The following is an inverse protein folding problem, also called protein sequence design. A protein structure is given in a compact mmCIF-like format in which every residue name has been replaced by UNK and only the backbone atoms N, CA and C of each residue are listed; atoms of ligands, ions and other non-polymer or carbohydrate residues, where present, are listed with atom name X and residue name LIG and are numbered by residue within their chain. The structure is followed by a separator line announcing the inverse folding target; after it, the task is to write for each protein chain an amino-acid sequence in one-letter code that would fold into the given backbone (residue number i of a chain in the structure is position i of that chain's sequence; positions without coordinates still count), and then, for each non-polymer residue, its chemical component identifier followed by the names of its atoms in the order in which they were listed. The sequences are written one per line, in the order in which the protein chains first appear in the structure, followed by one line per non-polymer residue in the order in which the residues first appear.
data_IF_656993800569
#
_entry.id   IF_656993800569
#
_cell.length_a   1.000
_cell.length_b   1.000
_cell.length_c   1.000
_cell.angle_alpha   90.00
_cell.angle_beta   90.00
_cell.angle_gamma   90.00
#
_symmetry.space_group_name_H-M   'P 1'
#
loop_
_entity.id
_entity.type
_entity.pdbx_description
1 polymer ?
#
# COMPACT_ATOMS: atom_id res chain seq x y z
N UNK A 1 -21.34 14.43 28.15
CA UNK A 1 -21.72 14.26 28.89
C UNK A 1 -22.18 14.62 30.65
N UNK A 2 -23.17 15.12 30.87
CA UNK A 2 -22.96 15.81 32.03
C UNK A 2 -22.86 14.62 33.44
N UNK A 3 -21.67 14.65 34.27
CA UNK A 3 -21.61 14.09 35.36
C UNK A 3 -22.68 13.34 35.92
N UNK A 4 -23.82 13.57 36.18
CA UNK A 4 -24.91 13.03 36.58
C UNK A 4 -25.94 12.14 35.73
N UNK A 5 -25.48 12.50 34.54
CA UNK A 5 -26.04 11.04 33.84
C UNK A 5 -25.63 10.25 33.40
N UNK A 6 -24.16 10.05 33.87
CA UNK A 6 -23.25 8.31 33.60
C UNK A 6 -23.50 7.87 34.86
N UNK A 7 -23.62 8.90 36.29
CA UNK A 7 -24.36 8.40 37.61
C UNK A 7 -25.34 7.49 37.85
N UNK A 8 -26.99 8.06 36.93
CA UNK A 8 -27.92 7.47 36.68
C UNK A 8 -27.95 6.29 36.18
N UNK A 9 -27.27 6.31 35.14
CA UNK A 9 -27.30 4.74 34.42
C UNK A 9 -26.54 3.96 35.14
N UNK A 10 -25.14 4.00 35.37
CA UNK A 10 -24.53 3.19 36.65
C UNK A 10 -25.45 2.91 37.80
N UNK A 11 -26.05 4.09 38.18
CA UNK A 11 -27.06 3.66 39.37
C UNK A 11 -28.13 2.93 39.09
N UNK A 12 -28.88 3.03 37.42
CA UNK A 12 -30.00 1.48 37.30
C UNK A 12 -29.15 0.33 36.46
N UNK A 13 -27.57 0.81 35.86
CA UNK A 13 -27.54 -0.66 35.86
C UNK A 13 -27.00 -1.86 37.20
N UNK A 14 -26.41 -1.01 38.23
CA UNK A 14 -25.62 -1.50 39.84
C UNK A 14 -26.72 -1.72 40.13
N UNK A 15 -28.69 -1.22 40.08
CA UNK A 15 -29.96 -1.95 40.80
C UNK A 15 -30.09 -3.18 40.26
N UNK A 16 -30.45 -3.18 38.77
CA UNK A 16 -30.58 -4.55 37.87
C UNK A 16 -29.71 -5.63 38.13
N UNK A 17 -28.38 -5.58 38.24
CA UNK A 17 -27.36 -5.94 38.82
C UNK A 17 -27.72 -6.41 40.14
N UNK A 18 -27.93 -5.92 41.07
CA UNK A 18 -28.25 -6.56 42.78
C UNK A 18 -29.62 -7.13 42.77
N UNK A 19 -30.63 -7.01 41.83
CA UNK A 19 -31.83 -7.42 41.71
C UNK A 19 -31.51 -8.86 41.35
N UNK A 20 -30.51 -9.00 40.04
CA UNK A 20 -30.27 -10.34 39.36
C UNK A 20 -29.61 -11.08 40.37
N UNK A 21 -28.55 -10.20 41.24
CA UNK A 21 -27.80 -11.11 42.04
C UNK A 21 -28.75 -11.89 43.41
N UNK A 22 -29.83 -10.98 43.71
CA UNK A 22 -31.13 -11.49 44.08
C UNK A 22 -31.56 -12.48 44.25
N UNK A 23 -32.12 -12.33 42.72
CA UNK A 23 -32.79 -13.33 42.36
C UNK A 23 -32.09 -14.83 42.37
N UNK A 24 -30.09 -14.52 41.49
CA UNK A 24 -29.63 -16.07 41.95
C UNK A 24 -29.59 -16.33 42.95
N UNK A 25 -29.49 -15.82 44.30
CA UNK A 25 -29.30 -16.12 45.93
C UNK A 25 -31.19 -16.47 46.62
N UNK A 26 -31.75 -15.83 45.70
CA UNK A 26 -33.43 -16.80 45.89
C UNK A 26 -33.39 -18.19 45.45
N UNK A 27 -32.84 -18.62 44.24
CA UNK A 27 -32.87 -19.64 43.64
C UNK A 27 -32.00 -20.81 44.45
N UNK A 28 -31.21 -20.06 45.25
CA UNK A 28 -30.10 -21.18 45.92
C UNK A 28 -30.21 -20.71 47.72
N UNK A 29 -31.84 -20.42 47.86
CA UNK A 29 -32.35 -20.35 49.10
C UNK A 29 -31.81 -19.36 50.19
N UNK A 30 -31.22 -18.19 49.71
CA UNK A 30 -30.21 -17.48 50.18
C UNK A 30 -31.63 -15.71 49.90
N UNK A 31 -32.62 -15.29 51.09
CA UNK A 31 -33.37 -14.37 51.32
C UNK A 31 -32.39 -13.01 51.01
N UNK A 32 -31.74 -12.75 51.28
CA UNK A 32 -31.05 -11.40 51.18
C UNK A 32 -29.19 -11.93 50.83
N UNK A 33 -28.85 -10.82 50.01
CA UNK A 33 -26.88 -10.64 49.98
C UNK A 33 -26.81 -9.54 50.88
N UNK A 34 -25.85 -9.99 51.25
CA UNK A 34 -24.91 -9.19 52.75
C UNK A 34 -23.91 -8.41 52.13
N UNK A 35 -23.67 -7.25 53.24
CA UNK A 35 -23.43 -5.65 52.01
C UNK A 35 -21.92 -6.44 52.29
N UNK A 36 -21.67 -7.73 52.58
CA UNK A 36 -20.36 -8.18 52.75
C UNK A 36 -20.12 -8.83 51.24
N UNK A 37 -21.04 -9.60 51.22
CA UNK A 37 -21.07 -10.53 49.63
C UNK A 37 -21.19 -8.75 48.08
N UNK A 38 -21.71 -8.46 48.55
CA UNK A 38 -21.91 -7.15 47.66
C UNK A 38 -20.59 -6.55 47.68
N UNK A 39 -20.00 -5.83 48.56
CA UNK A 39 -18.25 -5.76 48.81
C UNK A 39 -17.42 -6.26 48.05
N UNK A 40 -17.44 -7.45 48.10
CA UNK A 40 -16.41 -8.60 47.87
C UNK A 40 -17.12 -8.83 46.22
N UNK A 41 -18.19 -7.97 45.62
CA UNK A 41 -18.40 -8.26 44.17
C UNK A 41 -17.11 -7.63 43.08
N UNK A 42 -16.26 -8.40 42.38
CA UNK A 42 -15.50 -7.70 41.37
C UNK A 42 -15.33 -7.06 41.08
N UNK A 43 -16.88 -6.74 40.00
CA UNK A 43 -17.26 -5.66 39.38
C UNK A 43 -17.72 -4.75 40.24
N UNK A 44 -17.81 -4.55 41.61
CA UNK A 44 -17.67 -3.30 42.08
C UNK A 44 -16.47 -2.87 43.05
N UNK A 45 -15.30 -3.87 42.83
CA UNK A 45 -14.49 -3.66 43.55
C UNK A 45 -13.27 -3.13 42.33
N UNK A 46 -13.91 -3.62 40.98
CA UNK A 46 -12.86 -2.76 39.82
C UNK A 46 -13.42 -1.37 39.73
N UNK A 47 -15.15 -1.42 40.16
CA UNK A 47 -15.95 0.18 39.48
C UNK A 47 -15.10 1.34 41.14
N UNK A 48 -14.61 0.65 42.12
CA UNK A 48 -13.73 1.29 42.62
C UNK A 48 -12.41 1.52 43.06
N UNK A 49 -11.70 0.48 42.27
CA UNK A 49 -10.56 0.90 41.73
C UNK A 49 -10.49 2.09 40.70
N UNK A 50 -11.72 1.72 39.72
CA UNK A 50 -11.76 2.64 38.84
C UNK A 50 -12.01 4.11 39.28
N UNK A 51 -12.73 4.92 40.53
CA UNK A 51 -13.37 6.29 40.79
C UNK A 51 -12.05 6.26 41.21
N UNK A 52 -11.40 5.89 42.07
CA UNK A 52 -10.13 6.23 42.97
C UNK A 52 -9.47 6.79 41.80
N UNK A 53 -8.60 5.52 40.86
CA UNK A 53 -7.85 6.04 39.68
C UNK A 53 -8.18 7.38 38.93
N UNK A 54 -9.53 7.34 38.62
CA UNK A 54 -10.01 8.81 37.94
C UNK A 54 -9.89 9.98 38.69
N UNK A 55 -9.86 9.94 39.89
CA UNK A 55 -9.41 11.05 40.65
C UNK A 55 -8.25 12.02 40.76
N UNK A 56 -6.93 11.12 40.46
CA UNK A 56 -5.90 11.25 40.53
C UNK A 56 -5.53 11.87 39.21
N UNK A 57 -4.46 13.04 39.76
CA UNK A 57 -3.85 13.52 38.32
C UNK A 57 -2.76 13.00 38.52
N UNK A 58 -1.29 12.02 38.20
CA UNK A 58 -0.19 12.03 38.23
C UNK A 58 0.27 10.34 37.38
N UNK A 59 -0.03 10.44 35.83
CA UNK A 59 0.39 8.87 35.39
C UNK A 59 1.67 7.72 36.35
N UNK A 60 2.55 8.50 36.88
CA UNK A 60 3.82 7.00 36.76
C UNK A 60 3.75 6.55 38.03
N UNK A 61 3.93 7.51 39.31
CA UNK A 61 3.36 6.64 40.31
C UNK A 61 2.35 6.04 40.76
N UNK A 62 1.24 6.28 39.93
CA UNK A 62 -0.10 5.81 40.09
C UNK A 62 0.01 4.14 39.49
N UNK A 63 0.44 4.08 37.98
CA UNK A 63 -0.09 2.84 37.34
C UNK A 63 0.45 1.78 38.46
N UNK A 64 1.67 1.29 39.03
CA UNK A 64 1.88 0.58 39.92
C UNK A 64 0.70 0.51 40.68
N UNK A 65 0.53 0.85 41.78
CA UNK A 65 -0.78 0.96 42.71
C UNK A 65 -1.65 0.75 41.96
N UNK A 66 -2.30 1.06 41.14
CA UNK A 66 -3.19 0.51 40.23
C UNK A 66 -3.19 -1.01 39.74
N UNK A 67 -2.09 -1.58 39.31
CA UNK A 67 -1.65 -2.73 39.03
C UNK A 67 -1.79 -3.71 40.01
N UNK A 68 -1.30 -3.11 41.14
CA UNK A 68 -1.52 -3.57 42.90
C UNK A 68 -2.70 -3.86 43.30
N UNK A 69 -3.90 -2.79 42.89
CA UNK A 69 -5.13 -3.22 43.43
C UNK A 69 -5.67 -3.83 42.16
N UNK A 70 -5.60 -3.74 40.93
CA UNK A 70 -6.26 -4.80 40.21
C UNK A 70 -5.66 -6.25 40.33
N UNK A 71 -4.70 -6.64 41.22
CA UNK A 71 -3.94 -7.82 41.06
C UNK A 71 -4.92 -8.73 42.57
N UNK A 72 -5.12 -7.78 43.64
CA UNK A 72 -6.32 -8.15 44.45
C UNK A 72 -7.75 -8.75 44.40
N UNK A 73 -8.00 -8.09 43.19
CA UNK A 73 -9.19 -8.56 42.66
C UNK A 73 -9.44 -10.02 41.07
N UNK A 74 -10.27 -11.13 42.11
CA UNK A 74 -10.45 -11.83 41.31
C UNK A 74 -11.39 -11.76 40.40
N UNK A 75 -11.42 -11.51 39.14
CA UNK A 75 -12.66 -10.80 38.27
C UNK A 75 -12.30 -11.84 36.89
N UNK A 76 -13.34 -12.23 36.14
CA UNK A 76 -13.47 -12.92 35.31
C UNK A 76 -13.80 -12.18 33.87
N UNK A 77 -13.52 -12.36 32.39
CA UNK A 77 -13.38 -11.66 31.54
C UNK A 77 -15.02 -10.97 31.29
N UNK A 78 -15.77 -11.94 31.96
CA UNK A 78 -17.21 -11.15 31.54
C UNK A 78 -17.27 -10.18 32.48
N UNK A 79 -17.14 -9.88 33.84
CA UNK A 79 -17.08 -8.70 34.64
C UNK A 79 -15.99 -7.86 33.63
N UNK A 80 -15.22 -7.60 33.14
CA UNK A 80 -14.41 -6.81 32.82
C UNK A 80 -15.39 -6.56 31.82
N UNK A 81 -15.93 -7.23 30.51
CA UNK A 81 -16.95 -7.11 30.10
C UNK A 81 -18.06 -6.36 29.82
N UNK A 82 -18.51 -6.69 30.86
CA UNK A 82 -19.65 -5.32 31.50
C UNK A 82 -19.32 -4.38 32.27
N UNK A 83 -17.84 -4.11 32.61
CA UNK A 83 -17.38 -2.78 33.37
C UNK A 83 -17.06 -2.33 32.02
N UNK A 84 -16.76 -2.36 31.38
CA UNK A 84 -16.58 -2.07 29.72
C UNK A 84 -17.74 -1.01 29.21
N UNK A 85 -18.82 -2.21 28.84
CA UNK A 85 -20.18 -1.86 28.97
C UNK A 85 -20.75 -0.08 29.15
N UNK A 86 -20.72 -0.10 30.70
CA UNK A 86 -20.98 0.62 31.22
C UNK A 86 -19.80 2.49 31.62
N UNK A 87 -18.84 1.76 30.97
CA UNK A 87 -17.61 3.26 30.52
C UNK A 87 -16.89 3.00 29.51
N UNK A 88 -17.58 2.40 28.41
CA UNK A 88 -17.25 2.21 27.18
C UNK A 88 -17.27 4.00 26.10
N UNK A 89 -18.02 5.26 26.93
CA UNK A 89 -17.54 6.44 26.46
C UNK A 89 -17.03 7.29 27.06
N UNK A 90 -16.01 7.04 28.27
CA UNK A 90 -14.57 7.95 29.12
C UNK A 90 -13.79 8.05 28.17
N UNK A 91 -12.76 8.78 28.80
CA UNK A 91 -11.99 9.80 28.74
C UNK A 91 -10.66 8.60 28.28
N UNK A 92 -9.63 9.27 27.78
CA UNK A 92 -7.80 8.88 27.77
C UNK A 92 -7.78 7.88 29.20
N UNK A 93 -8.25 8.48 30.33
CA UNK A 93 -7.86 7.94 31.27
C UNK A 93 -8.78 6.60 31.84
N UNK A 94 -9.84 6.30 31.46
CA UNK A 94 -10.56 4.99 31.07
C UNK A 94 -9.88 4.07 30.22
N UNK A 95 -9.30 4.22 28.99
CA UNK A 95 -8.28 3.46 28.30
C UNK A 95 -6.88 3.38 29.19
N UNK A 96 -6.41 4.04 29.66
CA UNK A 96 -5.44 3.33 30.43
C UNK A 96 -5.73 2.73 31.37
N UNK A 97 -6.75 2.96 32.53
CA UNK A 97 -7.50 1.76 33.23
C UNK A 97 -8.13 0.26 32.32
N UNK A 98 -8.45 0.20 31.22
CA UNK A 98 -8.49 -0.86 30.58
C UNK A 98 -7.79 -1.96 30.49
N UNK A 99 -6.40 -1.17 29.55
CA UNK A 99 -4.44 -1.47 29.50
C UNK A 99 -4.20 -2.24 31.20
N UNK A 100 -4.57 -1.48 31.96
CA UNK A 100 -3.93 -1.79 33.46
C UNK A 100 -5.03 -3.14 33.79
N UNK A 101 -6.01 -3.32 33.91
CA UNK A 101 -6.77 -4.50 33.93
C UNK A 101 -6.73 -5.85 32.65
N UNK A 102 -6.39 -5.23 31.66
CA UNK A 102 -5.82 -6.45 30.81
C UNK A 102 -4.32 -7.05 31.23
N UNK A 103 -3.26 -5.96 31.52
CA UNK A 103 -2.26 -6.31 32.32
C UNK A 103 -2.25 -7.21 33.68
N UNK A 104 -3.37 -6.94 34.45
CA UNK A 104 -3.71 -7.80 35.78
C UNK A 104 -3.65 -9.06 35.23
N UNK A 105 -4.66 -9.55 34.33
CA UNK A 105 -4.58 -10.97 33.86
C UNK A 105 -3.66 -11.41 33.30
N UNK A 106 -2.46 -10.85 32.42
CA UNK A 106 -1.82 -11.73 32.15
C UNK A 106 -0.46 -11.61 33.72
N UNK A 107 -0.98 -11.23 34.69
CA UNK A 107 0.38 -11.64 35.08
C UNK A 107 -0.54 -12.96 36.27
N UNK A 108 -1.73 -13.08 36.05
CA UNK A 108 -2.42 -14.43 36.84
C UNK A 108 -2.41 -15.58 36.19
N UNK A 109 -2.24 -15.88 34.69
CA UNK A 109 -2.56 -16.65 34.05
C UNK A 109 -0.69 -17.05 33.77
N UNK A 110 -0.54 -18.07 34.24
CA UNK A 110 0.91 -18.61 33.97
C UNK A 110 1.18 -18.68 32.37
N UNK A 111 1.84 -18.35 31.98
CA UNK A 111 2.48 -18.52 30.47
C UNK A 111 2.82 -20.26 30.35
N UNK A 112 1.51 -21.00 29.99
CA UNK A 112 2.01 -21.93 29.23
C UNK A 112 1.82 -22.30 27.91
N UNK A 113 2.75 -21.83 27.31
CA UNK A 113 3.00 -22.71 25.90
C UNK A 113 3.98 -21.75 24.70
N UNK A 114 5.22 -22.26 24.52
CA UNK A 114 6.16 -22.04 22.97
C UNK A 114 4.73 -22.90 22.17
N UNK A 115 4.89 -22.00 21.08
CA UNK A 115 4.37 -22.68 19.53
C UNK A 115 2.94 -22.85 19.72
N UNK A 116 2.16 -22.07 20.38
CA UNK A 116 0.35 -21.79 20.18
C UNK A 116 0.18 -21.46 19.05
N UNK A 117 -0.41 -22.21 18.08
CA UNK A 117 -1.63 -21.17 17.33
C UNK A 117 -3.13 -20.67 18.34
N UNK A 118 -2.98 -19.47 17.98
CA UNK A 118 -4.22 -19.21 18.66
C UNK A 118 -5.40 -19.13 18.24
N UNK A 119 -6.23 -20.65 18.42
CA UNK A 119 -7.44 -20.47 17.74
C UNK A 119 -8.62 -20.29 18.38
N UNK A 120 -9.02 -18.86 18.21
CA UNK A 120 -9.73 -17.91 19.47
C UNK A 120 -11.46 -18.32 18.61
N UNK A 121 -12.12 -19.65 18.98
CA UNK A 121 -13.06 -19.75 18.78
C UNK A 121 -14.02 -18.70 19.46
N UNK A 122 -14.92 -18.10 19.03
CA UNK A 122 -16.08 -16.86 18.96
C UNK A 122 -17.30 -17.00 18.16
N UNK A 123 -18.93 -17.18 18.59
CA UNK A 123 -20.00 -17.55 18.23
C UNK A 123 -20.50 -15.95 18.30
N UNK A 124 -20.79 -15.82 16.95
CA UNK A 124 -20.88 -14.60 16.05
C UNK A 124 -22.18 -13.52 16.60
N UNK A 125 -22.39 -13.29 17.71
CA UNK A 125 -23.82 -12.54 18.05
C UNK A 125 -23.77 -11.63 18.73
N UNK A 126 -22.49 -10.70 18.81
CA UNK A 126 -22.29 -9.58 19.38
C UNK A 126 -21.79 -8.10 18.47
N UNK A 127 -22.42 -7.73 18.60
CA UNK A 127 -22.06 -6.39 18.03
C UNK A 127 -21.57 -4.86 18.14
N UNK A 128 -20.60 -5.66 18.34
CA UNK A 128 -19.40 -4.75 19.44
C UNK A 128 -18.13 -5.11 18.87
N UNK A 129 -17.39 -3.51 18.50
CA UNK A 129 -15.50 -3.68 18.29
C UNK A 129 -15.00 -4.51 19.22
N UNK A 130 -14.42 -5.35 18.90
CA UNK A 130 -13.67 -6.63 19.55
C UNK A 130 -11.91 -5.69 19.79
N UNK A 131 -11.84 -5.35 20.70
CA UNK A 131 -10.46 -4.98 20.86
C UNK A 131 -9.47 -6.09 21.10
N UNK A 132 -8.56 -6.39 20.18
CA UNK A 132 -7.88 -7.37 20.57
C UNK A 132 -6.73 -7.16 20.77
N UNK A 133 -5.75 -7.35 22.09
CA UNK A 133 -4.37 -7.05 22.49
C UNK A 133 -3.68 -8.15 22.66
N UNK A 134 -2.64 -8.28 21.47
CA UNK A 134 -1.54 -9.12 21.18
C UNK A 134 -0.29 -8.61 21.81
N UNK A 135 -0.05 -8.90 22.72
CA UNK A 135 1.34 -8.97 23.60
C UNK A 135 2.69 -9.33 22.99
N UNK A 136 3.68 -8.07 23.08
CA UNK A 136 4.97 -8.32 22.72
C UNK A 136 5.67 -9.52 22.76
N UNK A 137 5.24 -10.78 23.30
CA UNK A 137 6.01 -11.91 23.28
C UNK A 137 4.94 -12.93 22.75
N UNK A 138 4.09 -12.80 21.98
CA UNK A 138 3.21 -14.36 20.73
C UNK A 138 4.51 -13.96 19.98
N UNK A 139 5.04 -15.31 20.15
CA UNK A 139 5.86 -15.83 18.94
C UNK A 139 4.58 -16.15 17.52
N UNK A 140 4.91 -15.74 16.32
CA UNK A 140 4.77 -16.02 15.27
C UNK A 140 2.65 -15.80 15.59
N UNK A 141 1.95 -15.40 16.05
CA UNK A 141 0.56 -15.42 16.03
C UNK A 141 -0.44 -15.09 14.77
N UNK A 142 -0.33 -16.20 14.15
CA UNK A 142 -1.39 -16.36 12.95
C UNK A 142 -2.98 -16.22 13.52
N UNK A 143 -3.47 -14.84 13.36
CA UNK A 143 -5.26 -14.75 14.34
C UNK A 143 -5.97 -14.90 12.71
N UNK A 144 -6.59 -15.79 12.82
CA UNK A 144 -7.86 -15.85 11.71
C UNK A 144 -8.74 -15.47 12.41
N UNK A 145 -9.22 -13.55 11.91
CA UNK A 145 -10.08 -13.50 12.52
C UNK A 145 -11.54 -13.98 11.22
N UNK A 146 -12.25 -14.84 11.87
CA UNK A 146 -13.30 -15.29 11.49
C UNK A 146 -14.25 -14.44 11.72
N UNK A 147 -15.87 -13.74 10.93
CA UNK A 147 -16.58 -13.10 12.10
C UNK A 147 -16.75 -11.29 13.05
N UNK A 148 -16.07 -11.08 12.78
CA UNK A 148 -15.63 -10.26 13.55
C UNK A 148 -15.69 -8.50 12.61
N UNK A 149 -16.27 -7.77 13.02
CA UNK A 149 -17.00 -6.65 12.48
C UNK A 149 -16.04 -5.41 12.51
N UNK A 150 -14.96 -5.12 13.58
CA UNK A 150 -13.69 -4.23 14.12
C UNK A 150 -13.30 -4.64 14.91
N UNK A 151 -11.56 -4.99 14.17
CA UNK A 151 -10.33 -5.15 15.43
C UNK A 151 -9.58 -4.15 15.01
N UNK A 152 -9.54 -3.42 16.55
CA UNK A 152 -7.97 -2.94 16.51
C UNK A 152 -6.81 -3.30 16.86
N UNK A 153 -5.34 -3.14 16.08
CA UNK A 153 -4.16 -4.07 16.45
C UNK A 153 -3.78 -2.98 17.15
N UNK A 154 -3.02 -2.81 18.40
CA UNK A 154 -2.44 -2.00 19.15
C UNK A 154 -1.28 -2.46 19.91
N UNK A 155 -0.37 -1.71 19.64
CA UNK A 155 0.92 -2.49 20.67
C UNK A 155 1.74 -3.53 20.06
N UNK A 156 1.53 -4.42 19.02
CA UNK A 156 2.35 -5.45 18.39
C UNK A 156 3.43 -5.28 17.84
N UNK A 157 4.18 -5.70 18.65
CA UNK A 157 5.95 -5.61 17.65
C UNK A 157 6.03 -6.77 16.72
N UNK A 158 5.25 -7.84 16.40
CA UNK A 158 5.47 -8.87 15.33
C UNK A 158 4.41 -9.17 15.47
N UNK A 159 3.56 -9.13 13.99
CA UNK A 159 1.96 -9.46 14.01
C UNK A 159 2.29 -9.91 11.88
N UNK A 160 2.42 -11.39 11.91
CA UNK A 160 1.40 -11.91 10.28
C UNK A 160 -0.11 -11.91 10.10
N UNK A 161 -0.53 -10.60 9.15
CA UNK A 161 -2.23 -10.58 8.91
C UNK A 161 -2.13 -11.39 7.89
N UNK A 162 -1.80 -12.87 7.73
CA UNK A 162 -2.31 -13.36 6.91
C UNK A 162 -3.59 -14.23 6.77
N UNK A 163 -4.47 -14.40 5.20
CA UNK A 163 -5.76 -15.46 5.05
C UNK A 163 -6.34 -14.78 5.77
N UNK A 164 -6.82 -13.26 6.26
CA UNK A 164 -7.75 -12.63 7.03
C UNK A 164 -8.70 -12.93 6.01
N UNK A 165 -10.09 -13.10 6.63
CA UNK A 165 -11.48 -13.27 5.12
C UNK A 165 -12.65 -13.00 6.22
N UNK A 166 -12.72 -11.26 6.18
CA UNK A 166 -14.29 -10.56 6.94
C UNK A 166 -13.65 -9.80 7.96
N UNK A 167 -14.47 -8.64 7.98
CA UNK A 167 -14.94 -7.89 8.87
C UNK A 167 -13.82 -6.24 8.10
N UNK A 168 -13.94 -5.55 9.37
CA UNK A 168 -13.23 -4.58 9.17
C UNK A 168 -11.83 -4.55 10.24
N UNK A 169 -10.82 -3.99 10.11
CA UNK A 169 -9.62 -4.49 10.85
C UNK A 169 -9.13 -3.06 10.61
N UNK A 170 -8.60 -2.60 11.90
CA UNK A 170 -7.36 -1.27 11.73
C UNK A 170 -6.48 -1.47 12.41
N UNK A 171 -5.13 -1.02 11.90
CA UNK A 171 -4.11 -1.07 12.52
C UNK A 171 -3.38 -0.20 12.90
N UNK A 172 -3.38 -0.16 14.25
CA UNK A 172 -2.59 1.10 14.63
C UNK A 172 -1.40 0.90 15.77
N UNK A 173 0.06 0.62 15.05
CA UNK A 173 0.75 0.31 15.74
C UNK A 173 2.03 0.76 15.08
N UNK A 174 2.94 1.21 15.85
CA UNK A 174 4.43 1.18 15.94
C UNK A 174 5.20 0.06 15.95
N UNK A 175 5.31 -0.97 14.84
CA UNK A 175 6.27 -2.20 15.00
C UNK A 175 6.84 -2.41 13.34
N UNK A 176 7.58 -3.36 13.60
CA UNK A 176 8.12 -4.17 12.73
C UNK A 176 7.53 -5.45 12.38
N UNK A 177 6.45 -5.18 11.32
CA UNK A 177 5.45 -6.53 10.54
C UNK A 177 6.81 -6.75 9.75
N UNK A 178 5.96 -8.26 9.32
CA UNK A 178 6.90 -8.85 8.27
C UNK A 178 5.77 -9.06 7.31
N UNK A 179 4.41 -9.22 7.40
CA UNK A 179 3.12 -9.21 6.38
C UNK A 179 2.11 -8.76 6.35
N UNK A 180 1.01 -7.89 5.69
CA UNK A 180 -0.26 -7.34 5.73
C UNK A 180 -0.69 -7.82 4.81
N UNK A 181 -2.31 -8.47 5.43
CA UNK A 181 -3.00 -8.26 4.20
C UNK A 181 -2.53 -9.77 3.34
N UNK A 182 -1.44 -10.15 3.40
CA UNK A 182 -1.11 -11.57 2.64
C UNK A 182 -2.50 -12.66 2.55
N UNK A 183 -2.76 -12.87 1.68
CA UNK A 183 -3.33 -14.22 1.11
C UNK A 183 -4.85 -13.79 1.42
N UNK A 184 -5.32 -12.26 1.61
CA UNK A 184 -6.23 -11.57 2.19
C UNK A 184 -7.92 -11.96 1.37
N UNK A 185 -8.66 -12.54 1.41
CA UNK A 185 -9.62 -13.58 1.03
C UNK A 185 -10.72 -12.12 0.94
N UNK A 186 -11.06 -11.56 1.72
CA UNK A 186 -12.05 -10.48 2.17
C UNK A 186 -12.13 -9.53 3.06
N UNK A 187 -12.80 -8.46 3.22
CA UNK A 187 -13.52 -7.82 4.18
C UNK A 187 -12.01 -6.27 4.10
N UNK A 188 -12.03 -5.42 5.10
CA UNK A 188 -11.09 -4.38 5.27
C UNK A 188 -9.76 -4.16 6.16
N UNK A 189 -8.98 -3.49 5.70
CA UNK A 189 -7.46 -3.21 6.47
C UNK A 189 -7.06 -1.81 6.62
N UNK A 190 -7.39 -1.14 7.85
CA UNK A 190 -6.68 0.12 7.35
C UNK A 190 -5.91 0.42 8.31
N UNK A 191 -4.41 0.57 7.90
CA UNK A 191 -3.33 1.22 8.35
C UNK A 191 -3.03 2.68 8.69
N UNK A 192 -3.12 3.33 9.63
CA UNK A 192 -2.78 4.49 9.79
C UNK A 192 -1.36 5.37 10.80
N UNK A 193 -0.43 4.42 10.85
CA UNK A 193 1.07 4.57 10.99
C UNK A 193 1.44 3.56 10.70
N UNK A 194 3.20 4.70 10.73
CA UNK A 194 4.06 4.46 9.71
C UNK A 194 4.40 2.88 10.57
N UNK A 195 3.83 1.86 9.70
CA UNK A 195 4.28 0.48 9.86
C UNK A 195 5.65 0.64 9.19
N UNK A 196 6.70 -0.42 9.57
CA UNK A 196 7.60 -1.36 8.90
C UNK A 196 7.15 -2.60 8.81
N UNK A 197 6.99 -2.87 7.62
CA UNK A 197 6.77 -4.15 6.66
C UNK A 197 7.86 -4.80 6.14
N UNK A 198 7.44 -5.92 5.48
CA UNK A 198 8.16 -5.96 3.80
C UNK A 198 7.18 -6.56 3.12
N UNK A 199 6.22 -7.05 3.02
CA UNK A 199 5.01 -7.08 2.00
C UNK A 199 3.48 -6.77 2.64
N UNK A 200 3.16 -6.00 1.62
CA UNK A 200 1.80 -5.79 1.46
C UNK A 200 1.12 -6.17 0.62
N UNK A 201 -0.24 -7.04 0.98
CA UNK A 201 -1.12 -7.33 0.12
C UNK A 201 -0.30 -8.56 -0.76
N UNK A 202 0.23 -9.31 -0.18
CA UNK A 202 1.20 -10.60 -0.89
C UNK A 202 0.16 -11.77 -1.30
N UNK A 203 -0.14 -12.13 -2.71
CA UNK A 203 -1.39 -13.06 -2.85
C UNK A 203 -2.47 -12.79 -2.76
N UNK A 204 -2.45 -11.26 -2.49
CA UNK A 204 -3.86 -11.10 -1.84
C UNK A 204 -4.97 -11.58 -2.70
N UNK A 205 -6.44 -12.29 -2.87
CA UNK A 205 -7.16 -12.68 -3.20
C UNK A 205 -8.21 -11.54 -3.87
N UNK A 206 -8.94 -11.04 -2.41
CA UNK A 206 -9.85 -9.83 -2.65
C UNK A 206 -10.13 -8.84 -0.94
N UNK A 207 -11.13 -8.24 -0.92
CA UNK A 207 -10.60 -7.33 0.25
C UNK A 207 -10.20 -5.71 -0.15
N UNK A 208 -10.08 -4.72 0.75
CA UNK A 208 -9.53 -3.62 0.55
C UNK A 208 -8.32 -3.17 1.58
N UNK A 209 -7.26 -2.95 1.39
CA UNK A 209 -6.32 -2.11 2.11
C UNK A 209 -6.40 -0.91 1.71
N UNK A 210 -6.12 -0.42 3.26
CA UNK A 210 -5.76 1.43 2.93
C UNK A 210 -4.91 1.95 3.66
N UNK A 211 -3.91 2.18 3.21
CA UNK A 211 -2.20 2.58 4.48
C UNK A 211 -2.22 4.56 3.96
N UNK A 212 -2.64 4.90 5.22
CA UNK A 212 -2.69 6.61 5.20
C UNK A 212 -1.51 7.21 5.70
N UNK A 213 -0.91 7.01 4.45
CA UNK A 213 0.43 7.88 4.65
C UNK A 213 1.67 7.49 3.40
N UNK A 214 3.01 7.81 3.89
CA UNK A 214 4.22 7.47 3.48
C UNK A 214 4.60 6.31 2.92
N UNK A 215 4.80 5.63 2.15
CA UNK A 215 5.52 4.04 1.96
C UNK A 215 6.67 3.75 1.84
N UNK A 216 7.55 3.30 2.52
CA UNK A 216 9.12 2.97 1.80
C UNK A 216 9.64 1.40 1.89
N UNK A 217 10.63 1.54 0.89
CA UNK A 217 11.22 0.27 1.01
C UNK A 217 10.88 -1.22 0.68
N UNK A 218 9.54 -1.48 0.44
CA UNK A 218 9.44 -3.06 0.70
C UNK A 218 8.02 -3.38 -0.73
N UNK A 219 7.47 -4.45 -0.57
CA UNK A 219 6.60 -5.08 -2.21
C UNK A 219 5.33 -4.64 -1.64
N UNK A 220 4.54 -4.31 -2.31
CA UNK A 220 3.63 -3.94 -2.37
C UNK A 220 2.85 -5.08 -3.76
N UNK A 221 1.79 -5.73 -3.38
CA UNK A 221 0.78 -6.27 -3.93
C UNK A 221 1.50 -7.30 -5.37
N UNK A 222 2.75 -7.80 -4.39
CA UNK A 222 3.07 -9.17 -5.24
C UNK A 222 2.18 -10.13 -5.02
N UNK A 223 1.56 -10.25 -6.57
CA UNK A 223 1.34 -11.61 -6.53
C UNK A 223 -0.16 -12.05 -6.54
N UNK A 224 -0.56 -10.59 -6.25
CA UNK A 224 -1.87 -9.93 -6.29
C UNK A 224 -2.88 -10.84 -7.32
N UNK A 225 -4.15 -11.66 -6.37
CA UNK A 225 -5.52 -11.91 -7.26
C UNK A 225 -6.68 -11.44 -7.75
N UNK A 226 -6.68 -10.38 -6.55
CA UNK A 226 -8.24 -9.49 -6.75
C UNK A 226 -7.95 -8.50 -5.65
N UNK A 227 -8.62 -7.90 -4.81
CA UNK A 227 -9.27 -6.79 -4.18
C UNK A 227 -8.60 -5.43 -4.75
N UNK A 228 -8.54 -4.46 -3.69
CA UNK A 228 -7.87 -3.34 -3.82
C UNK A 228 -6.86 -2.53 -2.27
N UNK A 229 -5.61 -2.26 -3.08
CA UNK A 229 -4.65 -1.47 -2.17
C UNK A 229 -4.58 -0.30 -2.83
N UNK A 230 -4.95 0.68 -1.74
CA UNK A 230 -4.79 2.36 -1.40
C UNK A 230 -3.63 2.99 -0.52
N UNK A 231 -2.77 3.47 -1.53
CA UNK A 231 -1.63 3.96 -0.89
C UNK A 231 -2.05 5.46 -0.93
N UNK A 232 -2.06 6.32 0.10
CA UNK A 232 -2.56 8.01 0.17
C UNK A 232 -1.40 8.97 0.26
N UNK A 233 -0.22 8.09 0.84
CA UNK A 233 0.93 9.08 0.80
C UNK A 233 1.68 8.73 -1.04
N UNK A 234 3.39 9.18 -0.60
CA UNK A 234 3.66 8.86 -1.44
C UNK A 234 4.58 7.23 -1.18
N UNK A 235 5.42 6.69 -2.62
CA UNK A 235 5.73 5.33 -2.26
C UNK A 235 7.33 5.71 -2.66
N UNK A 236 8.30 5.67 -2.03
CA UNK A 236 10.11 5.51 -2.12
C UNK A 236 10.72 4.27 -2.14
N UNK A 237 12.11 4.63 -2.14
CA UNK A 237 13.19 3.45 -1.66
C UNK A 237 13.12 2.57 -2.38
N UNK A 238 13.12 1.39 -2.20
CA UNK A 238 13.10 -0.18 -2.49
C UNK A 238 12.51 -0.39 -3.35
N UNK A 239 11.04 0.06 -2.88
CA UNK A 239 9.78 -0.71 -3.03
C UNK A 239 9.50 -1.07 -4.57
N UNK A 240 8.96 -2.15 -4.91
CA UNK A 240 7.96 -3.17 -5.69
C UNK A 240 6.99 -3.21 -5.75
N UNK A 241 5.79 -3.02 -6.75
CA UNK A 241 4.19 -2.68 -6.85
C UNK A 241 4.41 -3.29 -7.77
N UNK A 242 3.09 -4.23 -7.46
CA UNK A 242 2.52 -4.98 -8.47
C UNK A 242 3.26 -5.93 -8.97
N UNK A 243 4.12 -6.86 -8.59
CA UNK A 243 4.99 -7.59 -9.41
C UNK A 243 4.43 -8.81 -8.62
N UNK A 244 4.15 -9.79 -10.45
CA UNK A 244 3.64 -10.87 -11.20
C UNK A 244 2.40 -10.92 -10.75
N UNK A 245 1.36 -9.43 -10.58
CA UNK A 245 0.48 -9.20 -10.10
C UNK A 245 -0.66 -10.11 -11.72
N UNK A 246 -1.83 -10.69 -11.05
CA UNK A 246 -2.94 -11.62 -11.68
C UNK A 246 -4.02 -10.73 -12.06
N UNK A 247 -4.47 -9.85 -11.24
CA UNK A 247 -5.48 -9.17 -10.99
C UNK A 247 -6.07 -8.18 -10.08
N UNK A 248 -6.85 -7.41 -9.25
CA UNK A 248 -7.03 -6.40 -8.11
C UNK A 248 -6.60 -4.87 -8.57
N UNK A 249 -6.65 -4.31 -8.04
CA UNK A 249 -6.31 -2.81 -8.03
C UNK A 249 -5.57 -1.88 -6.55
N UNK A 250 -4.29 -1.80 -7.28
CA UNK A 250 -3.31 -0.89 -6.48
C UNK A 250 -3.53 0.73 -7.19
N UNK A 251 -3.55 1.51 -6.34
CA UNK A 251 -4.03 2.66 -6.42
C UNK A 251 -3.13 3.53 -5.40
N UNK A 252 -1.83 4.74 -5.92
CA UNK A 252 -0.86 5.66 -5.41
C UNK A 252 -1.51 6.89 -5.46
N UNK A 253 -2.04 7.66 -4.46
CA UNK A 253 -2.53 8.93 -4.63
C UNK A 253 -1.36 9.92 -4.90
N UNK A 254 -0.28 9.72 -3.93
CA UNK A 254 0.63 10.48 -4.08
C UNK A 254 2.08 10.41 -5.42
N UNK A 255 3.17 10.13 -5.24
CA UNK A 255 4.45 10.10 -6.29
C UNK A 255 5.31 8.29 -5.77
N UNK A 256 5.69 8.09 -6.44
CA UNK A 256 6.41 6.85 -6.79
C UNK A 256 7.86 7.31 -7.11
N UNK A 257 8.51 6.85 -6.25
CA UNK A 257 10.23 7.85 -6.12
C UNK A 257 11.48 6.93 -5.32
N UNK A 258 11.63 5.85 -6.77
CA UNK A 258 12.02 4.68 -6.06
C UNK A 258 13.93 5.14 -6.47
N UNK A 259 14.83 4.05 -5.78
CA UNK A 259 16.27 3.99 -5.64
C UNK A 259 16.92 3.20 -6.54
N UNK A 260 18.40 3.29 -6.84
CA UNK A 260 18.88 2.31 -7.75
C UNK A 260 19.18 0.86 -7.24
N UNK A 261 18.13 0.74 -5.72
CA UNK A 261 18.26 -0.92 -5.03
C UNK A 261 16.88 -1.48 -5.71
N UNK A 262 15.87 -0.23 -6.49
CA UNK A 262 14.76 -0.93 -6.95
C UNK A 262 15.15 -1.63 -8.24
N UNK A 263 14.65 -2.83 -8.22
CA UNK A 263 15.13 -3.77 -9.05
C UNK A 263 13.82 -3.76 -10.41
N UNK A 264 12.73 -4.19 -10.05
CA UNK A 264 11.34 -4.70 -10.30
C UNK A 264 10.62 -3.53 -10.77
N UNK A 265 10.89 -2.32 -9.85
CA UNK A 265 9.54 -1.29 -10.11
C UNK A 265 8.31 -1.44 -10.12
N UNK A 266 7.69 -0.61 -11.03
CA UNK A 266 6.50 -0.85 -10.88
C UNK A 266 5.84 -2.09 -11.97
N UNK A 267 4.70 -2.97 -11.41
CA UNK A 267 4.08 -3.62 -12.64
C UNK A 267 4.99 -4.79 -13.46
N UNK A 268 5.89 -5.19 -13.04
CA UNK A 268 6.76 -6.27 -13.64
C UNK A 268 6.08 -7.79 -13.98
N UNK A 269 6.32 -8.40 -14.96
CA UNK A 269 5.42 -9.28 -14.89
C UNK A 269 3.99 -9.47 -14.94
N UNK A 270 4.06 -8.17 -14.55
CA UNK A 270 1.91 -8.47 -14.08
C UNK A 270 1.49 -8.75 -15.72
N UNK A 271 0.08 -9.89 -15.01
CA UNK A 271 -0.73 -10.47 -16.07
C UNK A 271 -1.95 -10.27 -16.28
N UNK A 272 -2.09 -9.57 -15.27
CA UNK A 272 -3.83 -8.84 -15.04
C UNK A 272 -3.76 -7.42 -13.96
N UNK A 273 -5.03 -6.93 -13.63
CA UNK A 273 -5.42 -5.58 -12.90
C UNK A 273 -5.13 -4.59 -13.13
N UNK A 274 -5.60 -3.66 -12.05
CA UNK A 274 -4.57 -2.29 -12.68
C UNK A 274 -3.72 -1.35 -11.33
N UNK A 275 -2.84 -1.17 -12.05
CA UNK A 275 -2.08 -0.23 -10.91
C UNK A 275 -1.68 1.36 -11.82
N UNK A 276 -2.26 2.34 -10.39
CA UNK A 276 -2.51 3.95 -11.25
C UNK A 276 -1.48 4.57 -9.57
N UNK A 277 -0.73 5.47 -10.65
CA UNK A 277 0.20 6.43 -9.61
C UNK A 277 -0.54 7.86 -10.27
N UNK A 278 -0.93 8.43 -8.81
CA UNK A 278 -1.88 9.88 -9.66
C UNK A 278 -0.87 10.99 -9.41
N UNK A 279 0.23 10.71 -8.71
CA UNK A 279 1.74 11.96 -9.06
C UNK A 279 2.66 11.13 -9.97
N UNK A 280 3.77 11.92 -9.83
CA UNK A 280 4.86 11.14 -10.87
C UNK A 280 5.80 9.87 -10.68
N UNK A 281 6.60 9.29 -11.29
CA UNK A 281 7.49 8.65 -11.12
C UNK A 281 9.17 8.91 -11.52
N UNK A 282 10.12 8.53 -10.40
CA UNK A 282 11.14 9.27 -10.88
C UNK A 282 11.83 7.57 -10.08
N UNK A 283 12.99 7.70 -10.80
CA UNK A 283 14.53 7.09 -10.09
C UNK A 283 14.92 5.87 -11.31
N UNK A 284 14.27 5.27 -10.79
CA UNK A 284 15.81 3.55 -11.23
C UNK A 284 14.42 2.48 -11.80
N UNK A 285 14.99 1.12 -12.25
CA UNK A 285 14.43 0.04 -12.11
C UNK A 285 13.43 -0.16 -13.69
N UNK A 286 11.91 -0.77 -13.34
CA UNK A 286 11.33 -0.94 -14.17
C UNK A 286 9.93 -0.32 -14.34
N UNK A 287 8.92 -0.12 -15.53
CA UNK A 287 7.45 0.96 -15.66
C UNK A 287 6.62 -0.15 -16.60
N UNK A 288 6.45 -1.06 -16.06
CA UNK A 288 5.49 -2.09 -16.93
C UNK A 288 6.02 -3.20 -17.49
N UNK A 289 7.31 -3.70 -17.14
CA UNK A 289 7.92 -4.55 -18.29
C UNK A 289 7.83 -6.10 -17.68
N UNK A 290 8.19 -6.69 -18.75
CA UNK A 290 7.43 -7.97 -18.92
C UNK A 290 6.11 -8.19 -18.66
N UNK A 291 5.08 -7.24 -18.94
CA UNK A 291 3.82 -7.48 -18.90
C UNK A 291 3.16 -8.40 -20.22
N UNK A 292 2.21 -9.36 -19.78
CA UNK A 292 1.17 -10.01 -20.32
C UNK A 292 0.20 -9.76 -20.14
N UNK A 293 0.00 -8.93 -19.66
CA UNK A 293 -1.97 -8.83 -19.67
C UNK A 293 -2.03 -7.12 -17.95
N UNK A 294 -3.26 -6.61 -18.11
CA UNK A 294 -3.51 -5.79 -17.12
C UNK A 294 -2.91 -4.35 -17.52
N UNK A 295 -3.08 -3.17 -16.74
CA UNK A 295 -2.74 -1.84 -17.12
C UNK A 295 -2.36 -0.92 -15.95
N UNK A 296 -0.76 -0.51 -16.37
CA UNK A 296 -0.52 0.49 -15.67
C UNK A 296 -0.75 2.05 -16.26
N UNK A 297 -0.95 2.82 -14.71
CA UNK A 297 -0.67 4.61 -15.21
C UNK A 297 -0.47 5.42 -14.16
N UNK A 298 0.68 6.35 -14.88
CA UNK A 298 1.02 7.31 -14.20
C UNK A 298 0.45 8.34 -15.08
N UNK A 299 -0.52 9.34 -14.11
CA UNK A 299 -0.77 10.36 -14.08
C UNK A 299 -0.02 11.64 -14.31
N UNK A 300 0.70 11.82 -14.08
CA UNK A 300 1.82 12.97 -13.70
C UNK A 300 3.21 12.77 -14.60
N UNK A 301 4.62 12.91 -14.84
CA UNK A 301 5.52 12.66 -14.93
C UNK A 301 6.09 11.44 -14.73
N UNK A 302 7.05 10.79 -15.91
CA UNK A 302 8.00 9.82 -15.42
C UNK A 302 9.56 10.13 -15.80
N UNK A 303 10.19 10.35 -14.98
CA UNK A 303 11.67 10.49 -15.15
C UNK A 303 13.01 9.56 -14.54
N UNK A 304 14.13 9.45 -14.98
CA UNK A 304 15.10 8.50 -14.88
C UNK A 304 15.57 7.39 -15.40
N UNK A 305 16.58 6.79 -15.17
CA UNK A 305 17.03 5.21 -15.37
C UNK A 305 16.01 4.41 -15.35
N UNK A 306 14.65 4.63 -15.72
CA UNK A 306 13.66 3.83 -15.99
C UNK A 306 13.37 3.06 -16.80
N UNK A 307 13.51 1.73 -17.37
CA UNK A 307 12.71 0.93 -18.49
C UNK A 307 11.64 1.01 -18.69
N UNK A 308 10.71 1.36 -19.86
CA UNK A 308 9.09 1.39 -19.80
C UNK A 308 8.95 0.33 -20.96
N UNK A 309 8.11 -0.62 -20.15
CA UNK A 309 7.15 -1.76 -21.18
C UNK A 309 8.21 -2.66 -22.21
N UNK A 310 9.42 -2.97 -21.51
CA UNK A 310 10.47 -3.87 -22.24
C UNK A 310 10.31 -4.92 -21.91
N UNK A 311 9.71 -5.84 -23.52
CA UNK A 311 9.94 -7.21 -23.33
C UNK A 311 7.84 -7.22 -23.07
N UNK A 312 7.17 -5.99 -23.42
CA UNK A 312 5.63 -6.37 -23.29
C UNK A 312 4.78 -7.24 -23.98
N UNK A 313 3.97 -8.22 -23.56
CA UNK A 313 3.39 -8.64 -24.93
C UNK A 313 1.55 -8.36 -24.97
N UNK A 314 1.28 -9.03 -25.65
CA UNK A 314 -0.47 -8.63 -25.75
C UNK A 314 -0.95 -8.96 -24.84
N UNK A 315 -2.05 -7.24 -24.55
CA UNK A 315 -2.82 -7.34 -23.58
C UNK A 315 -2.51 -6.37 -22.60
N UNK A 316 -1.75 -6.01 -22.42
CA UNK A 316 -0.76 -5.58 -21.84
C UNK A 316 -0.89 -3.47 -22.06
N UNK A 317 -0.95 -2.75 -21.59
CA UNK A 317 -1.31 -1.26 -21.49
C UNK A 317 -0.66 -0.52 -20.40
N UNK A 318 0.62 0.32 -21.05
CA UNK A 318 1.26 1.39 -20.10
C UNK A 318 0.77 2.70 -20.29
N UNK A 319 0.00 3.77 -19.71
CA UNK A 319 -0.34 4.86 -19.82
C UNK A 319 0.32 6.09 -19.22
N UNK A 320 1.35 6.56 -20.04
CA UNK A 320 1.59 8.01 -19.16
C UNK A 320 0.79 9.48 -19.82
N UNK A 321 0.09 9.92 -18.79
CA UNK A 321 -0.30 11.23 -19.47
C UNK A 321 1.10 12.29 -19.39
N UNK A 322 1.89 12.42 -18.96
CA UNK A 322 2.68 13.92 -18.43
C UNK A 322 4.13 13.28 -19.57
N UNK A 323 5.20 13.78 -18.99
CA UNK A 323 6.07 13.91 -20.50
C UNK A 323 7.11 12.43 -19.32
N UNK A 324 7.59 11.20 -20.32
CA UNK A 324 8.38 10.31 -19.93
C UNK A 324 10.07 10.36 -20.69
N UNK A 325 11.01 11.21 -19.44
CA UNK A 325 12.30 11.28 -20.13
C UNK A 325 12.97 10.29 -18.86
N UNK A 326 12.87 8.86 -20.13
CA UNK A 326 13.75 7.58 -19.28
C UNK A 326 14.64 7.11 -20.36
N UNK A 327 15.23 5.88 -19.83
CA UNK A 327 16.30 5.16 -20.82
C UNK A 327 15.85 4.57 -22.04
N UNK A 328 14.82 4.11 -21.46
CA UNK A 328 14.22 3.41 -23.08
C UNK A 328 12.88 3.16 -22.88
N UNK A 329 12.14 2.89 -23.69
CA UNK A 329 10.54 2.60 -24.02
C UNK A 329 10.42 1.76 -25.02
N UNK A 330 9.68 0.92 -24.82
CA UNK A 330 9.25 -0.42 -25.84
C UNK A 330 10.10 -0.96 -26.25
N UNK A 331 11.35 -1.32 -25.73
CA UNK A 331 12.42 -1.91 -26.25
C UNK A 331 11.84 -3.72 -25.92
N UNK A 332 12.79 -4.25 -27.00
CA UNK A 332 11.78 -5.92 -27.13
C UNK A 332 10.68 -6.04 -26.76
N UNK A 333 9.57 -5.15 -27.10
CA UNK A 333 8.32 -4.94 -27.07
C UNK A 333 7.69 -6.24 -28.08
N UNK A 334 6.43 -7.34 -27.78
CA UNK A 334 6.87 -8.18 -28.48
C UNK A 334 4.69 -8.23 -28.47
N UNK A 335 4.61 -7.14 -27.95
CA UNK A 335 3.26 -6.98 -27.83
C UNK A 335 2.73 -6.16 -27.16
N UNK A 336 1.05 -5.63 -27.36
CA UNK A 336 0.68 -4.42 -26.13
C UNK A 336 0.50 -3.39 -26.83
N UNK A 337 0.35 -2.19 -25.60
CA UNK A 337 0.59 -1.13 -25.81
C UNK A 337 1.01 -0.13 -25.34
N UNK A 338 1.55 1.16 -25.86
CA UNK A 338 2.53 1.92 -24.70
C UNK A 338 2.16 3.32 -25.14
N UNK A 339 1.29 4.19 -24.41
CA UNK A 339 0.83 5.77 -24.70
C UNK A 339 1.58 6.67 -23.77
N UNK A 340 1.93 7.85 -24.22
CA UNK A 340 2.93 9.17 -23.59
C UNK A 340 2.26 10.39 -23.76
N UNK A 341 1.61 10.68 -23.00
CA UNK A 341 0.45 12.24 -23.59
C UNK A 341 1.67 13.31 -23.64
N UNK A 342 2.72 13.30 -23.18
CA UNK A 342 3.64 14.16 -23.24
C UNK A 342 4.86 14.54 -23.89
N UNK A 343 5.81 14.81 -23.70
CA UNK A 343 7.16 14.14 -24.50
C UNK A 343 7.65 13.12 -24.41
N UNK A 344 8.74 12.49 -25.10
CA UNK A 344 9.63 11.19 -24.76
C UNK A 344 10.97 11.86 -24.86
N UNK A 345 11.77 10.78 -24.27
CA UNK A 345 13.39 10.78 -24.14
C UNK A 345 14.11 10.00 -25.76
N UNK A 346 15.18 9.43 -26.09
CA UNK A 346 15.14 8.71 -26.64
C UNK A 346 15.15 7.23 -26.46
N UNK A 347 15.39 6.08 -27.97
CA UNK A 347 15.42 5.27 -27.57
C UNK A 347 13.78 4.05 -27.55
N UNK A 348 13.26 4.99 -28.37
CA UNK A 348 12.01 4.20 -28.64
C UNK A 348 11.46 3.26 -29.16
N UNK A 349 11.01 2.09 -28.87
CA UNK A 349 10.57 0.92 -29.90
C UNK A 349 12.06 0.17 -29.98
N UNK A 350 13.46 0.68 -29.55
CA UNK A 350 14.29 -0.38 -29.78
C UNK A 350 14.32 -2.27 -29.82
N UNK A 351 14.55 -3.00 -31.09
CA UNK A 351 14.08 -4.37 -31.47
C UNK A 351 12.50 -4.50 -31.20
N UNK A 352 11.75 -3.70 -31.38
CA UNK A 352 10.26 -4.06 -31.11
C UNK A 352 10.20 -4.95 -32.58
N UNK A 353 9.15 -6.08 -31.89
CA UNK A 353 9.07 -7.14 -32.84
C UNK A 353 7.21 -7.05 -33.22
N UNK A 354 6.42 -6.42 -32.18
CA UNK A 354 5.02 -6.20 -32.14
C UNK A 354 4.56 -5.26 -31.04
N UNK A 355 3.01 -4.79 -31.25
CA UNK A 355 2.73 -3.69 -30.26
C UNK A 355 2.16 -2.19 -31.11
N UNK A 356 2.12 -1.21 -30.20
CA UNK A 356 1.90 -0.02 -30.44
C UNK A 356 2.43 1.30 -29.29
N UNK A 357 3.24 2.16 -29.88
CA UNK A 357 3.81 3.11 -29.12
C UNK A 357 3.39 4.55 -29.75
N UNK A 358 2.46 4.75 -28.70
CA UNK A 358 1.96 6.31 -28.89
C UNK A 358 2.97 7.87 -28.41
N UNK A 359 3.37 8.60 -28.40
CA UNK A 359 3.76 10.09 -27.95
C UNK A 359 3.24 11.27 -28.92
N UNK A 360 2.35 11.79 -27.62
CA UNK A 360 1.22 12.68 -28.14
C UNK A 360 2.05 13.83 -28.28
N UNK A 361 3.42 14.38 -28.24
CA UNK A 361 4.43 15.48 -28.04
C UNK A 361 6.08 15.08 -29.04
N UNK A 362 6.77 15.73 -28.65
CA UNK A 362 8.28 15.56 -29.17
C UNK A 362 8.48 14.55 -28.52
N UNK A 363 9.91 13.67 -29.18
CA UNK A 363 10.89 12.93 -29.03
C UNK A 363 12.41 13.58 -29.39
N UNK A 364 12.70 14.12 -27.87
CA UNK A 364 13.92 14.58 -28.10
C UNK A 364 15.03 13.37 -27.19
N UNK A 365 16.32 13.92 -28.17
CA UNK A 365 17.20 12.88 -27.34
C UNK A 365 17.63 14.08 -26.40
N UNK A 366 18.14 13.56 -25.35
CA UNK A 366 19.18 14.57 -24.27
C UNK A 366 20.17 13.41 -23.92
N UNK A 367 21.12 13.80 -24.72
CA UNK A 367 22.40 13.73 -23.89
C UNK A 367 23.28 12.03 -24.94
N UNK A 368 24.39 11.90 -25.58
CA UNK A 368 25.44 11.40 -26.26
C UNK A 368 24.84 9.94 -25.71
N UNK A 369 25.23 9.37 -24.95
CA UNK A 369 25.85 8.21 -24.58
C UNK A 369 25.39 6.89 -24.93
N UNK A 370 23.80 7.11 -25.31
CA UNK A 370 23.45 5.67 -25.89
C UNK A 370 22.42 6.46 -26.87
N UNK A 371 23.36 6.28 -27.67
CA UNK A 371 22.70 6.79 -29.02
C UNK A 371 21.40 5.89 -29.53
N UNK A 372 19.80 5.65 -29.39
CA UNK A 372 19.38 4.51 -30.34
C UNK A 372 18.00 5.12 -30.97
N UNK A 373 18.46 5.99 -32.10
CA UNK A 373 17.12 6.55 -32.88
C UNK A 373 15.72 5.38 -32.55
N UNK A 374 14.68 6.63 -33.04
CA UNK A 374 13.21 5.96 -32.62
C UNK A 374 13.27 5.15 -34.00
N UNK A 375 13.18 3.43 -33.38
CA UNK A 375 12.57 2.22 -34.30
C UNK A 375 14.06 1.83 -34.57
N UNK A 376 14.84 1.83 -33.36
CA UNK A 376 15.96 0.88 -33.89
C UNK A 376 16.15 -0.46 -34.31
N UNK A 377 16.41 -1.19 -34.88
CA UNK A 377 16.45 -3.03 -34.96
C UNK A 377 14.74 -3.15 -34.95
N UNK A 378 13.76 -2.27 -34.67
CA UNK A 378 12.48 -2.73 -35.25
C UNK A 378 11.74 -3.49 -36.43
N UNK A 379 11.25 -4.97 -35.65
CA UNK A 379 10.93 -5.73 -36.78
C UNK A 379 9.68 -5.71 -37.21
N UNK A 380 9.17 -4.98 -36.69
CA UNK A 380 7.51 -5.00 -36.36
C UNK A 380 6.72 -4.19 -35.77
N UNK A 381 5.51 -4.28 -35.81
CA UNK A 381 5.15 -2.94 -34.84
C UNK A 381 4.65 -1.42 -35.17
N UNK A 382 4.12 -0.58 -34.63
CA UNK A 382 3.50 0.51 -34.74
C UNK A 382 3.96 1.25 -34.06
N UNK A 383 4.46 2.82 -34.44
CA UNK A 383 5.05 3.60 -33.96
C UNK A 383 4.42 4.98 -34.13
N UNK A 384 3.86 5.97 -33.27
CA UNK A 384 2.89 7.23 -33.55
C UNK A 384 3.44 8.38 -33.08
N UNK A 385 4.41 9.14 -33.19
CA UNK A 385 4.24 10.29 -33.09
C UNK A 385 3.80 11.66 -33.28
N UNK A 386 2.77 12.51 -32.15
CA UNK A 386 2.35 13.65 -32.98
C UNK A 386 2.96 15.28 -32.70
N UNK A 387 4.27 15.07 -32.37
CA UNK A 387 5.11 15.96 -32.64
C UNK A 387 6.57 15.86 -33.34
N UNK A 388 7.32 16.45 -32.91
CA UNK A 388 8.88 16.36 -33.70
C UNK A 388 9.50 15.48 -33.51
N UNK A 389 10.50 14.93 -33.99
CA UNK A 389 11.13 13.77 -33.95
C UNK A 389 12.57 13.92 -33.87
N UNK A 390 13.32 14.01 -33.00
CA UNK A 390 15.23 14.06 -33.49
C UNK A 390 15.71 13.33 -34.73
N UNK A 391 15.46 11.84 -34.52
CA UNK A 391 16.72 10.83 -34.98
C UNK A 391 14.94 9.32 -35.39
N UNK A 392 15.24 9.21 -36.52
CA UNK A 392 14.55 7.95 -36.65
C UNK A 392 15.90 6.84 -37.41
N UNK A 393 15.55 5.33 -36.92
CA UNK A 393 16.87 4.83 -37.44
C UNK A 393 16.61 4.56 -38.65
N UNK A 394 17.60 4.08 -39.03
CA UNK A 394 18.16 3.60 -40.59
C UNK A 394 18.23 2.01 -40.19
N UNK A 395 18.36 1.59 -39.15
CA UNK A 395 18.26 0.16 -39.09
C UNK A 395 16.83 -0.57 -38.52
N UNK A 396 15.79 -0.38 -39.45
CA UNK A 396 14.70 -0.78 -39.03
C UNK A 396 14.34 -2.01 -40.08
N UNK A 397 14.29 -2.95 -39.82
CA UNK A 397 13.98 -4.29 -40.69
C UNK A 397 12.38 -4.26 -41.02
N UNK A 398 11.33 -3.93 -40.46
CA UNK A 398 10.10 -4.07 -40.20
C UNK A 398 9.27 -2.97 -39.33
N UNK A 399 7.92 -2.69 -39.77
CA UNK A 399 7.23 -1.74 -38.71
C UNK A 399 7.09 -0.87 -39.23
N UNK A 400 6.04 0.25 -38.68
CA UNK A 400 5.48 1.32 -39.00
C UNK A 400 5.49 2.46 -38.13
N UNK A 401 6.27 3.41 -38.90
CA UNK A 401 6.42 4.54 -38.02
C UNK A 401 5.52 5.92 -38.55
N UNK A 402 5.10 6.71 -37.89
CA UNK A 402 3.55 7.60 -38.21
C UNK A 402 4.19 8.68 -37.48
N UNK A 403 4.57 10.00 -37.99
CA UNK A 403 4.57 11.46 -37.73
C UNK A 403 3.90 12.64 -38.50
N UNK A 404 2.96 13.20 -37.25
CA UNK A 404 2.00 14.34 -37.58
C UNK A 404 1.15 13.12 -38.63
N UNK A 405 0.67 12.03 -38.36
CA UNK A 405 -0.05 11.27 -39.37
C UNK A 405 0.44 10.78 -40.44
N UNK A 406 1.43 11.25 -40.94
CA UNK A 406 2.52 11.08 -42.43
C UNK A 406 3.30 9.59 -41.66
N UNK A 407 2.80 8.86 -42.77
CA UNK A 407 3.78 7.22 -43.06
C UNK A 407 5.16 7.79 -43.34
N UNK A 408 6.01 7.13 -42.65
CA UNK A 408 7.36 7.24 -42.56
C UNK A 408 7.95 5.73 -43.63
N UNK A 409 7.93 5.92 -44.91
CA UNK A 409 8.64 4.72 -45.98
C UNK A 409 10.12 4.82 -45.75
N UNK A 410 10.68 4.10 -44.52
CA UNK A 410 12.44 4.65 -44.65
C UNK A 410 13.03 2.83 -44.51
N UNK A 411 12.16 2.18 -45.34
CA UNK A 411 13.38 0.84 -45.53
C UNK A 411 14.17 1.35 -46.82
N UNK A 412 14.49 2.32 -47.19
CA UNK A 412 15.22 2.97 -48.35
C UNK A 412 16.29 3.99 -47.25
N UNK A 413 17.71 3.21 -47.52
CA UNK A 413 18.50 3.73 -47.50
C UNK A 413 19.62 4.17 -46.13
N UNK A 414 20.71 3.38 -45.91
CA UNK A 414 21.43 3.38 -44.96
C UNK A 414 22.24 4.74 -45.13
N UNK A 415 21.87 6.05 -44.08
CA UNK A 415 22.47 6.96 -44.18
C UNK A 415 21.95 7.59 -42.80
N UNK A 416 23.00 8.33 -42.01
CA UNK A 416 23.19 9.07 -40.96
C UNK A 416 21.65 9.43 -40.48
N UNK A 417 21.36 9.73 -39.19
CA UNK A 417 20.40 9.93 -38.30
C UNK A 417 19.40 11.02 -39.05
N UNK A 418 18.31 11.32 -39.39
CA UNK A 418 17.38 12.13 -40.26
C UNK A 418 16.64 12.83 -39.16
N UNK A 419 16.12 14.07 -39.10
CA UNK A 419 15.45 14.82 -38.46
C UNK A 419 14.01 15.12 -39.01
N UNK A 420 12.63 15.17 -38.16
CA UNK A 420 11.72 15.14 -38.89
C UNK A 420 10.99 16.17 -37.80
N UNK A 421 10.37 17.49 -38.81
CA UNK A 421 9.74 18.60 -38.01
C UNK A 421 8.21 18.59 -38.61
N UNK A 422 6.98 18.46 -38.40
CA UNK A 422 6.03 18.12 -38.74
C UNK A 422 5.73 17.37 -39.81
N UNK A 423 6.32 16.16 -40.03
CA UNK A 423 6.07 14.87 -40.39
C UNK A 423 7.38 14.91 -41.99
N UNK A 424 7.46 16.27 -42.22
CA UNK A 424 8.38 16.64 -43.57
C UNK A 424 10.09 16.16 -42.50
N UNK A 425 11.04 15.46 -43.40
CA UNK A 425 12.25 15.55 -43.54
C UNK A 425 13.28 16.63 -44.10
N UNK A 426 13.07 17.23 -42.28
CA UNK A 426 14.46 18.49 -42.48
C UNK A 426 15.76 17.12 -42.50
N UNK A 427 16.28 17.84 -43.62
CA UNK A 427 17.59 16.77 -44.27
C UNK A 427 18.38 17.74 -43.41
N UNK A 428 19.17 17.28 -42.35
CA UNK A 428 20.21 17.75 -41.35
C UNK A 428 21.23 18.30 -42.56
N UNK A 429 20.89 19.11 -43.78
CA UNK A 429 22.24 19.07 -45.00
C UNK A 429 23.37 19.52 -44.53
N UNK A 430 24.31 19.27 -45.08
CA UNK A 430 25.43 19.82 -45.66
C UNK A 430 25.23 21.41 -45.26
N UNK A 431 24.07 22.28 -45.55
CA UNK A 431 24.17 23.63 -44.89
C UNK A 431 24.59 24.03 -43.67
N UNK A 432 24.51 22.89 -43.03
CA UNK A 432 25.00 23.25 -41.58
C UNK A 432 26.82 22.94 -41.64
N UNK A 433 27.23 21.91 -42.01
CA UNK A 433 28.21 22.14 -42.39
C UNK A 433 29.38 22.64 -43.21
N UNK A 434 28.66 23.39 -44.15
CA UNK A 434 29.37 24.13 -45.15
C UNK A 434 29.43 25.84 -44.49
N UNK A 435 28.47 25.82 -43.84
CA UNK A 435 28.26 27.58 -42.59
C UNK A 435 29.20 26.93 -41.61
N UNK A 436 29.32 26.16 -41.17
CA UNK A 436 30.17 26.52 -39.88
C UNK A 436 31.54 25.88 -41.03
N UNK A 437 32.18 25.15 -42.02
CA UNK A 437 33.36 25.50 -42.89
C UNK A 437 33.47 26.54 -43.32
N UNK A 438 32.24 27.42 -44.15
CA UNK A 438 32.92 28.88 -44.47
C UNK A 438 33.01 29.88 -43.30
N UNK A 439 32.45 29.93 -41.98
CA UNK A 439 33.28 30.24 -41.13
C UNK A 439 34.49 30.38 -40.29
N UNK A 440 35.27 28.89 -40.60
CA UNK A 440 36.31 28.78 -40.09
C UNK A 440 37.25 29.12 -41.36
N UNK A 441 37.01 29.47 -42.70
CA UNK A 441 37.61 29.28 -44.34
C UNK A 441 37.86 31.27 -43.76
N UNK A 442 36.73 31.90 -43.54
CA UNK A 442 36.47 33.74 -42.89
C UNK A 442 37.75 33.86 -42.26
N UNK A 443 38.31 32.88 -40.87
CA UNK A 443 39.02 33.52 -39.71
C UNK A 443 40.50 33.20 -40.12
N UNK A 444 41.15 32.50 -41.31
CA UNK A 444 42.59 31.98 -41.54
C UNK A 444 42.90 33.14 -42.48
N UNK A 445 42.20 34.53 -43.01
CA UNK A 445 42.82 35.50 -43.59
C UNK A 445 42.52 36.92 -43.17
N UNK A 446 43.60 37.55 -42.16
CA UNK A 446 43.70 38.40 -42.03
C UNK A 446 45.51 38.74 -41.53
#
# INVERSE_FOLDING_TARGET
MPQNDLQEKLHEAFKSHQERAREKARQKGKTEVTQEEYESHPLIRLQKIYERWHLYSGIEKEYSSLMNNLAQVNFSFFEVQRFHEVHKNSSLEYSIFMCAIGSSLRLREKPQTDGTELHLFFESKSVLPQLFYISEHSGKAQVKFEGLDTVILTGCEWASLSEYDGGKLVVDCDGPFMSIGSRMKSGTLKITQRVKHQDIGWEMQGGTITYDGDFADESIGERMKGGTILIKGDVRGKSDVGREMESGDIVIEGNYNNNESCIWGLGYGMKGGIIKVNGNFSGYGSLGCYMSGGIVKVNGDVNGKIDVGTHNKDGSKVDIKGDCIVHQIGCLMEGGTIKIGGNAGANIASHMERGEVYIGKNVQQEDEKYFYPVGSCMNGGKIIIDGNVHTISNLMYGGKVYINGTFIDEYAYGGLGKVYERGRLIVPGLMARIAGKLERVSIQRV
#
